data_IF_749620351348
#
_entry.id   IF_749620351348
#
_cell.length_a   1.000
_cell.length_b   1.000
_cell.length_c   1.000
_cell.angle_alpha   90.00
_cell.angle_beta   90.00
_cell.angle_gamma   90.00
#
_symmetry.space_group_name_H-M   'P 1'
#
loop_
_entity.id
_entity.type
_entity.pdbx_description
1 polymer ?
#
# COMPACT_ATOMS: atom_id res chain seq x y z
N UNK A 1 -8.85 -29.25 -2.02
CA UNK A 1 -9.63 -28.21 -1.91
C UNK A 1 -8.38 -27.17 -2.13
N UNK A 2 -8.45 -26.05 -2.97
CA UNK A 2 -7.92 -25.18 -3.40
C UNK A 2 -8.06 -23.81 -2.51
N UNK A 3 -6.72 -22.64 -1.91
CA UNK A 3 -7.10 -22.00 -1.79
C UNK A 3 -6.46 -20.40 -2.46
N UNK A 4 -7.19 -19.75 -2.79
CA UNK A 4 -6.92 -18.69 -3.49
C UNK A 4 -7.29 -17.60 -2.55
N UNK A 5 -5.79 -16.46 -2.48
CA UNK A 5 -5.85 -15.11 -2.18
C UNK A 5 -5.49 -14.38 -2.89
N UNK A 6 -6.25 -13.04 -3.20
CA UNK A 6 -6.14 -12.19 -3.46
C UNK A 6 -6.02 -10.56 -2.54
N UNK A 7 -4.65 -10.10 -2.98
CA UNK A 7 -4.20 -8.65 -2.02
C UNK A 7 -4.30 -7.81 -2.64
N UNK A 8 -5.05 -6.55 -2.48
CA UNK A 8 -4.98 -5.44 -2.66
C UNK A 8 -4.71 -4.50 -1.23
N UNK A 9 -3.49 -3.61 -2.08
CA UNK A 9 -2.89 -2.89 -0.78
C UNK A 9 -2.98 -1.29 -1.66
N UNK A 10 -3.57 -0.61 -0.53
CA UNK A 10 -3.38 1.07 -1.03
C UNK A 10 -3.39 1.77 0.31
N UNK A 11 -4.63 2.96 0.79
CA UNK A 11 -4.19 3.26 2.48
C UNK A 11 -4.84 2.29 3.38
N UNK A 12 -5.04 0.84 3.01
CA UNK A 12 -4.67 -0.01 3.77
C UNK A 12 -4.83 -1.80 2.96
N UNK A 13 -5.12 -2.53 3.62
CA UNK A 13 -5.04 -4.00 2.86
C UNK A 13 -6.67 -4.42 2.67
N UNK A 14 -7.28 -4.63 1.38
CA UNK A 14 -8.20 -5.62 1.26
C UNK A 14 -7.37 -6.94 1.10
N UNK A 15 -8.12 -8.16 1.65
CA UNK A 15 -7.75 -9.77 0.84
C UNK A 15 -8.66 -10.33 1.05
N UNK A 16 -9.10 -10.67 -0.20
CA UNK A 16 -10.17 -11.90 -0.46
C UNK A 16 -9.92 -12.92 -0.28
N UNK A 17 -10.43 -13.86 0.22
CA UNK A 17 -10.04 -15.44 0.36
C UNK A 17 -11.09 -16.24 -0.24
N UNK A 18 -10.73 -17.08 -0.81
CA UNK A 18 -11.60 -17.95 -1.37
C UNK A 18 -11.21 -19.41 -1.90
N UNK A 19 -11.92 -20.18 -1.09
CA UNK A 19 -11.79 -21.97 -0.67
C UNK A 19 -12.62 -22.43 -1.81
N UNK A 20 -11.68 -22.87 -2.93
CA UNK A 20 -12.23 -23.76 -3.45
C UNK A 20 -12.53 -25.76 -3.62
N UNK A 21 -13.71 -26.61 -3.66
CA UNK A 21 -13.81 -27.69 -3.45
C UNK A 21 -13.88 -28.26 -5.18
N UNK A 22 -13.12 -28.96 -5.39
CA UNK A 22 -13.28 -29.45 -6.61
C UNK A 22 -13.48 -31.22 -6.63
N UNK A 23 -13.64 -31.77 -5.15
CA UNK A 23 -14.64 -32.93 -5.37
C UNK A 23 -15.89 -32.68 -5.32
N UNK A 24 -16.32 -34.05 -5.35
CA UNK A 24 -17.89 -34.75 -5.25
C UNK A 24 -18.59 -34.64 -4.09
N UNK A 25 -18.10 -34.24 -2.84
CA UNK A 25 -18.52 -34.64 -1.70
C UNK A 25 -18.39 -33.27 -0.55
N UNK A 26 -18.61 -32.44 -0.20
CA UNK A 26 -19.52 -31.39 0.82
C UNK A 26 -17.91 -31.43 1.92
N UNK A 27 -16.96 -30.27 1.88
CA UNK A 27 -15.87 -30.16 2.49
C UNK A 27 -16.16 -29.08 3.86
N UNK A 28 -16.23 -29.59 4.83
CA UNK A 28 -16.27 -29.00 6.33
C UNK A 28 -14.70 -28.57 6.49
N UNK A 29 -14.72 -27.23 6.62
CA UNK A 29 -13.77 -26.52 6.23
C UNK A 29 -13.06 -25.56 7.39
N UNK A 30 -12.54 -25.25 8.30
CA UNK A 30 -12.02 -24.25 9.53
C UNK A 30 -10.71 -23.76 8.61
N UNK A 31 -10.89 -22.37 8.56
CA UNK A 31 -10.36 -21.26 7.83
C UNK A 31 -9.56 -20.47 9.05
N UNK A 32 -8.20 -20.12 9.15
CA UNK A 32 -7.66 -19.53 10.57
C UNK A 32 -6.47 -19.16 9.73
N UNK A 33 -7.03 -17.20 9.77
CA UNK A 33 -6.03 -16.30 9.62
C UNK A 33 -4.89 -15.33 11.35
N UNK A 34 -3.96 -15.82 11.13
CA UNK A 34 -3.11 -15.33 11.98
C UNK A 34 -2.73 -14.22 11.72
N UNK A 35 -2.52 -12.99 12.50
CA UNK A 35 -2.47 -12.03 12.41
C UNK A 35 -1.66 -11.08 13.32
N UNK A 36 -0.24 -10.59 13.18
CA UNK A 36 0.70 -9.94 13.63
C UNK A 36 0.73 -8.11 12.99
N UNK A 37 1.27 -7.53 13.94
CA UNK A 37 2.18 -6.13 13.64
C UNK A 37 2.98 -5.56 14.27
N UNK A 38 4.59 -5.51 13.94
CA UNK A 38 5.51 -5.25 14.35
C UNK A 38 5.64 -4.02 14.69
N UNK A 39 5.38 -3.09 13.99
CA UNK A 39 5.48 -1.67 13.88
C UNK A 39 6.60 -0.73 13.63
N UNK A 40 7.31 -1.91 12.99
CA UNK A 40 8.50 -1.94 12.70
C UNK A 40 8.47 -0.66 11.80
N UNK A 41 9.71 0.60 11.81
CA UNK A 41 9.91 1.45 10.77
C UNK A 41 10.58 0.94 9.32
N UNK A 42 10.35 1.51 8.51
CA UNK A 42 10.58 1.28 7.38
C UNK A 42 12.52 1.47 7.22
N UNK A 43 13.14 2.45 7.55
CA UNK A 43 14.46 2.20 8.32
C UNK A 43 15.00 0.49 8.67
N UNK A 44 14.45 0.49 10.14
CA UNK A 44 14.81 -1.15 10.76
C UNK A 44 14.43 -1.91 9.64
N UNK A 45 13.39 -2.07 9.06
CA UNK A 45 12.91 -3.18 8.01
C UNK A 45 14.37 -3.36 7.17
N UNK A 46 14.77 -1.74 6.33
CA UNK A 46 16.01 -1.75 5.53
C UNK A 46 16.75 -2.35 6.39
N UNK A 47 17.00 -1.89 7.34
CA UNK A 47 18.59 -2.61 7.86
C UNK A 47 18.87 -3.95 8.49
N UNK A 48 17.70 -4.61 8.59
CA UNK A 48 16.96 -6.21 8.66
C UNK A 48 17.33 -5.91 10.17
N UNK A 49 17.19 -4.61 11.02
CA UNK A 49 17.41 -4.29 12.55
C UNK A 49 16.38 -3.53 13.01
N UNK A 50 15.70 -4.40 13.73
CA UNK A 50 14.67 -4.02 14.65
C UNK A 50 15.18 -3.47 16.36
N UNK A 51 15.11 -2.28 16.44
CA UNK A 51 15.41 -1.63 17.67
C UNK A 51 14.32 -1.17 18.67
N UNK A 52 13.14 -0.87 17.93
CA UNK A 52 12.10 -0.51 18.52
C UNK A 52 11.31 -1.77 19.33
N UNK A 53 11.06 -1.54 20.71
CA UNK A 53 10.07 -2.79 21.21
C UNK A 53 9.13 -2.34 21.76
N UNK A 54 7.55 -1.99 20.76
CA UNK A 54 6.20 -1.64 21.09
C UNK A 54 6.03 -2.60 22.11
N UNK A 55 5.34 -1.39 22.99
CA UNK A 55 3.99 -2.07 24.03
C UNK A 55 2.80 -2.56 23.02
N UNK A 56 2.94 -3.51 22.51
CA UNK A 56 1.81 -4.15 22.05
C UNK A 56 0.91 -4.43 22.74
N UNK A 57 -0.75 -3.84 22.42
CA UNK A 57 -1.74 -4.66 22.71
C UNK A 57 -2.87 -4.80 21.73
N UNK A 58 -3.76 -6.17 22.21
CA UNK A 58 -4.99 -6.52 21.47
C UNK A 58 -6.07 -6.95 21.51
N UNK A 59 -7.10 -5.95 21.06
CA UNK A 59 -8.67 -5.99 21.32
C UNK A 59 -9.10 -6.26 20.76
N UNK A 60 -9.56 -7.78 20.50
CA UNK A 60 -10.66 -8.20 19.73
C UNK A 60 -11.89 -7.71 19.92
N UNK A 61 -12.87 -7.15 19.19
CA UNK A 61 -14.61 -7.02 19.44
C UNK A 61 -15.28 -6.89 18.33
N UNK A 62 -15.93 -8.10 18.41
CA UNK A 62 -17.19 -8.05 17.68
C UNK A 62 -16.52 -9.11 16.22
N UNK A 63 -16.67 -7.93 15.00
CA UNK A 63 -16.35 -9.14 13.92
C UNK A 63 -15.02 -8.14 13.57
N UNK A 64 -14.35 -7.52 14.82
CA UNK A 64 -12.96 -6.90 14.56
C UNK A 64 -11.74 -7.73 15.45
N UNK A 65 -10.74 -7.10 15.24
CA UNK A 65 -9.05 -6.73 15.94
C UNK A 65 -8.46 -5.69 16.12
N UNK A 66 -8.33 -5.00 16.88
CA UNK A 66 -7.30 -3.45 17.07
C UNK A 66 -6.33 -4.29 17.35
N UNK A 67 -5.31 -4.12 17.22
CA UNK A 67 -4.00 -4.26 17.19
C UNK A 67 -2.84 -3.08 17.51
N UNK A 68 -2.46 -2.85 18.69
CA UNK A 68 -2.02 -1.22 19.14
C UNK A 68 -0.57 -1.17 19.76
N UNK A 69 0.08 -0.36 19.77
CA UNK A 69 1.57 -0.26 19.48
C UNK A 69 2.34 1.44 20.40
N UNK A 70 2.54 1.38 21.59
CA UNK A 70 3.05 2.43 22.42
C UNK A 70 4.51 2.00 22.22
N UNK A 71 5.49 3.38 22.19
CA UNK A 71 6.80 3.26 21.70
C UNK A 71 7.38 4.80 22.09
N UNK A 72 7.36 5.02 23.52
CA UNK A 72 8.40 6.28 24.35
C UNK A 72 6.86 7.72 23.32
N UNK A 73 5.96 7.43 24.03
CA UNK A 73 4.71 7.78 23.81
C UNK A 73 3.60 7.95 22.44
N UNK A 74 4.63 7.60 21.17
CA UNK A 74 4.14 7.55 19.94
C UNK A 74 3.04 6.05 20.13
N UNK A 75 1.89 6.60 19.35
CA UNK A 75 1.16 5.39 19.31
C UNK A 75 0.72 5.00 17.65
N UNK A 76 0.68 3.86 17.55
CA UNK A 76 0.55 3.33 16.58
C UNK A 76 -0.68 2.03 16.30
N UNK A 77 -1.25 1.80 15.39
CA UNK A 77 -2.92 0.50 15.62
C UNK A 77 -2.78 0.17 14.17
N UNK A 78 -3.44 -0.89 13.85
CA UNK A 78 -4.27 -1.56 12.87
C UNK A 78 -5.64 -2.21 13.64
N UNK A 79 -6.84 -1.74 12.51
CA UNK A 79 -7.31 -2.67 12.53
C UNK A 79 -8.23 -3.43 11.60
N UNK A 80 -8.10 -4.75 12.71
CA UNK A 80 -8.66 -5.55 11.29
C UNK A 80 -10.42 -5.90 11.44
N UNK A 81 -10.81 -5.96 10.17
CA UNK A 81 -12.51 -6.21 10.38
C UNK A 81 -13.01 -7.18 9.13
N UNK A 82 -13.46 -8.36 9.52
CA UNK A 82 -14.09 -9.61 8.88
C UNK A 82 -15.47 -9.80 9.08
N UNK A 83 -16.30 -9.26 8.38
CA UNK A 83 -17.58 -9.91 8.35
C UNK A 83 -17.75 -12.04 8.64
N UNK A 84 -18.57 -11.75 9.62
CA UNK A 84 -18.78 -13.13 10.10
C UNK A 84 -17.57 -14.16 10.73
N UNK A 85 -16.75 -13.24 11.02
CA UNK A 85 -15.46 -13.99 11.32
C UNK A 85 -15.05 -14.11 13.43
N UNK A 86 -14.78 -15.10 13.93
CA UNK A 86 -14.55 -15.11 14.93
C UNK A 86 -13.38 -14.20 15.22
N UNK A 87 -13.07 -13.49 16.23
CA UNK A 87 -11.50 -12.92 16.72
C UNK A 87 -11.04 -13.56 17.57
N UNK A 88 -9.82 -13.62 18.16
CA UNK A 88 -9.14 -13.41 19.18
C UNK A 88 -7.87 -12.75 18.89
N UNK A 89 -6.88 -12.89 20.26
CA UNK A 89 -6.05 -12.53 20.09
C UNK A 89 -5.06 -12.91 19.19
N UNK A 90 -5.07 -13.49 18.84
CA UNK A 90 -4.32 -14.31 17.63
C UNK A 90 -4.50 -13.88 15.98
N UNK A 91 -6.24 -13.70 15.69
CA UNK A 91 -6.08 -13.79 14.67
C UNK A 91 -7.62 -13.72 14.38
N UNK A 92 -8.18 -14.29 13.49
CA UNK A 92 -9.43 -14.82 13.19
C UNK A 92 -9.38 -15.74 12.53
N UNK A 93 -11.07 -16.56 12.55
CA UNK A 93 -11.13 -17.99 11.99
C UNK A 93 -12.77 -17.85 11.48
N UNK A 94 -13.03 -18.76 10.74
CA UNK A 94 -14.05 -19.55 9.69
C UNK A 94 -14.54 -20.82 10.26
N UNK A 95 -15.63 -21.22 10.44
CA UNK A 95 -16.42 -22.17 10.42
C UNK A 95 -17.17 -22.60 9.31
N UNK A 96 -17.01 -22.92 8.12
CA UNK A 96 -17.45 -23.38 7.13
C UNK A 96 -17.95 -24.20 6.38
N UNK A 97 -19.24 -24.84 5.34
CA UNK A 97 -18.85 -25.75 4.57
C UNK A 97 -18.89 -25.52 3.15
N UNK A 98 -18.17 -25.92 2.35
CA UNK A 98 -17.78 -25.62 0.70
C UNK A 98 -18.36 -26.98 0.02
N UNK A 99 -19.48 -26.46 -0.61
CA UNK A 99 -20.45 -27.49 -1.24
C UNK A 99 -19.46 -28.25 -2.50
N UNK A 100 -19.86 -29.45 -2.95
CA UNK A 100 -19.34 -30.21 -4.25
C UNK A 100 -19.28 -29.30 -5.36
N UNK A 101 -18.28 -29.03 -6.02
CA UNK A 101 -18.14 -28.40 -7.22
C UNK A 101 -17.92 -26.78 -6.36
N UNK A 102 -17.98 -26.52 -5.34
CA UNK A 102 -18.49 -24.88 -4.91
C UNK A 102 -17.51 -24.25 -4.55
N UNK A 103 -17.75 -23.06 -3.88
CA UNK A 103 -16.55 -22.28 -3.27
C UNK A 103 -17.18 -21.73 -2.11
N UNK A 104 -16.26 -21.57 -1.24
CA UNK A 104 -16.99 -20.60 -0.31
C UNK A 104 -15.71 -18.99 -0.25
N UNK A 105 -16.08 -17.93 0.37
CA UNK A 105 -15.44 -16.88 -0.14
C UNK A 105 -15.58 -15.62 1.13
N UNK A 106 -14.57 -14.94 1.76
CA UNK A 106 -15.09 -13.83 2.21
C UNK A 106 -13.86 -13.02 2.59
N UNK A 107 -14.11 -11.57 3.10
CA UNK A 107 -13.18 -10.31 2.65
C UNK A 107 -12.71 -10.21 4.32
N UNK A 108 -10.93 -9.85 4.29
CA UNK A 108 -10.75 -9.07 5.33
C UNK A 108 -10.01 -7.47 4.87
N UNK A 109 -10.20 -7.02 5.90
CA UNK A 109 -9.63 -5.59 5.86
C UNK A 109 -8.78 -5.29 7.10
N UNK A 110 -7.93 -4.70 6.63
CA UNK A 110 -6.59 -4.02 7.24
C UNK A 110 -6.65 -2.68 7.16
N UNK A 111 -6.89 -1.77 8.30
CA UNK A 111 -6.74 -0.09 8.03
C UNK A 111 -5.85 0.21 9.31
N UNK A 112 -4.85 1.25 8.68
CA UNK A 112 -4.03 1.66 9.73
C UNK A 112 -4.40 2.56 10.79
N UNK A 113 -4.80 2.83 12.21
CA UNK A 113 -4.90 3.42 13.04
C UNK A 113 -3.60 4.74 13.22
N UNK A 114 -3.86 5.78 12.47
CA UNK A 114 -3.01 6.82 13.00
C UNK A 114 -3.95 8.00 14.07
N UNK A 115 -3.31 8.07 14.99
CA UNK A 115 -4.47 8.61 16.36
C UNK A 115 -5.47 8.11 16.67
N UNK A 116 -5.18 8.00 18.35
CA UNK A 116 -6.93 7.25 18.91
C UNK A 116 -7.79 7.48 18.81
N UNK A 117 -8.15 8.10 17.96
CA UNK A 117 -9.68 9.37 18.16
C UNK A 117 -10.67 8.64 17.03
N UNK A 118 -10.43 8.21 15.90
CA UNK A 118 -11.29 7.66 15.14
C UNK A 118 -10.86 6.26 14.24
N UNK A 119 -12.15 5.21 14.47
CA UNK A 119 -11.73 4.16 13.94
C UNK A 119 -11.45 4.20 11.76
N UNK A 120 -10.96 4.14 11.45
CA UNK A 120 -10.88 4.76 9.77
C UNK A 120 -11.99 3.32 9.38
N UNK A 121 -13.26 4.24 8.68
CA UNK A 121 -13.82 3.34 7.67
C UNK A 121 -12.55 2.42 6.81
N UNK A 122 -13.60 0.53 7.00
CA UNK A 122 -12.87 -0.08 6.58
C UNK A 122 -12.25 -0.05 4.81
N UNK A 123 -11.06 -0.22 4.73
CA UNK A 123 -10.36 -0.22 3.39
C UNK A 123 -11.39 -0.97 2.06
N UNK A 124 -12.12 0.12 1.03
CA UNK A 124 -12.47 -0.49 0.07
C UNK A 124 -12.25 -0.46 -1.26
N UNK A 125 -12.44 -1.75 -1.93
CA UNK A 125 -11.62 -1.93 -3.10
C UNK A 125 -12.40 -0.79 -3.57
N UNK A 126 -11.92 0.23 -4.38
CA UNK A 126 -12.87 1.00 -5.46
C UNK A 126 -13.57 0.34 -6.35
N UNK A 127 -14.51 0.87 -6.83
CA UNK A 127 -15.46 0.19 -7.40
C UNK A 127 -14.73 0.09 -9.09
N UNK A 128 -15.24 -1.05 -9.68
CA UNK A 128 -14.88 -1.74 -11.41
C UNK A 128 -13.95 -0.50 -12.17
N UNK A 129 -12.95 -0.02 -12.22
CA UNK A 129 -12.41 0.85 -12.49
C UNK A 129 -11.11 1.25 -12.47
N UNK A 130 -10.28 1.68 -13.34
CA UNK A 130 -8.40 2.41 -13.65
C UNK A 130 -8.41 2.65 -12.10
N UNK A 131 -7.38 2.04 -11.28
CA UNK A 131 -7.13 2.21 -9.97
C UNK A 131 -6.24 3.53 -9.88
N UNK A 132 -6.41 4.37 -9.03
CA UNK A 132 -5.85 6.37 -9.04
C UNK A 132 -4.18 5.68 -9.64
N UNK A 133 -3.39 5.14 -9.26
CA UNK A 133 -2.28 4.59 -9.46
C UNK A 133 -2.31 4.45 -10.58
N UNK A 134 -3.07 3.73 -11.36
CA UNK A 134 -3.16 3.19 -12.73
C UNK A 134 -3.59 4.44 -13.66
N UNK A 135 -4.46 5.00 -13.36
CA UNK A 135 -4.82 6.50 -13.83
C UNK A 135 -3.79 7.46 -14.24
N UNK A 136 -2.98 7.42 -12.94
CA UNK A 136 -1.52 8.50 -13.03
C UNK A 136 -0.72 7.99 -13.89
N UNK A 137 -0.58 6.45 -13.84
CA UNK A 137 0.38 5.76 -14.99
C UNK A 137 0.00 6.14 -16.40
N UNK A 138 -1.18 6.04 -17.01
CA UNK A 138 -1.52 6.38 -17.68
C UNK A 138 -1.46 7.84 -18.31
N UNK A 139 -1.75 8.77 -17.30
CA UNK A 139 -1.31 10.18 -17.65
C UNK A 139 -0.19 10.22 -17.69
N UNK A 140 1.09 9.98 -17.14
CA UNK A 140 2.43 9.88 -17.13
C UNK A 140 2.51 9.16 -18.39
N UNK A 141 2.44 8.39 -19.03
CA UNK A 141 2.65 7.11 -20.35
C UNK A 141 2.12 8.22 -21.54
N UNK A 142 1.38 9.34 -21.05
CA UNK A 142 0.79 9.99 -22.25
C UNK A 142 1.39 11.31 -22.64
N UNK A 143 2.39 11.66 -21.32
CA UNK A 143 3.16 12.90 -21.34
C UNK A 143 4.96 12.37 -21.70
N UNK A 144 4.96 11.12 -21.99
CA UNK A 144 6.32 10.64 -22.42
C UNK A 144 6.45 11.21 -23.97
N UNK A 145 7.26 11.80 -24.29
CA UNK A 145 7.58 12.31 -25.74
C UNK A 145 8.16 10.86 -26.66
N UNK A 146 7.20 10.67 -27.89
CA UNK A 146 7.43 9.72 -28.85
C UNK A 146 9.08 9.91 -29.07
N UNK A 147 9.91 8.96 -28.77
CA UNK A 147 11.03 9.03 -29.28
C UNK A 147 11.34 7.68 -30.01
N UNK A 148 12.19 8.13 -31.37
CA UNK A 148 12.81 7.44 -32.24
C UNK A 148 13.88 7.14 -32.20
N UNK A 149 14.61 5.81 -31.79
CA UNK A 149 16.05 5.47 -31.17
C UNK A 149 16.58 4.31 -31.89
N UNK A 150 17.17 4.68 -32.98
CA UNK A 150 17.75 3.14 -33.69
C UNK A 150 18.43 2.21 -33.01
N UNK A 151 18.71 2.21 -32.06
CA UNK A 151 19.54 1.83 -30.73
C UNK A 151 18.79 0.87 -29.60
N UNK A 152 18.33 0.21 -29.83
CA UNK A 152 17.70 -0.97 -29.05
C UNK A 152 17.95 -0.89 -27.38
N UNK A 153 19.49 -0.48 -27.27
CA UNK A 153 19.49 -0.83 -26.07
C UNK A 153 19.58 0.74 -25.25
N UNK A 154 19.36 1.99 -26.18
CA UNK A 154 19.17 2.86 -25.82
C UNK A 154 17.78 3.34 -25.43
N UNK A 155 17.01 3.05 -26.70
CA UNK A 155 15.14 2.85 -26.30
C UNK A 155 15.18 2.02 -25.29
N UNK A 156 15.56 0.78 -24.82
CA UNK A 156 15.31 0.48 -23.62
C UNK A 156 15.61 0.88 -22.39
N UNK A 157 16.60 1.48 -22.29
CA UNK A 157 17.42 2.60 -21.32
C UNK A 157 15.93 3.58 -20.95
N UNK A 158 15.76 3.96 -22.14
CA UNK A 158 14.52 5.28 -21.41
C UNK A 158 13.86 4.82 -21.42
N UNK A 159 13.32 3.67 -22.23
CA UNK A 159 12.01 3.52 -21.41
C UNK A 159 11.80 2.76 -19.87
N UNK A 160 12.86 2.15 -19.69
CA UNK A 160 12.87 1.62 -17.97
C UNK A 160 12.76 3.02 -17.49
N UNK A 161 13.64 4.52 -17.99
CA UNK A 161 13.91 5.68 -17.45
C UNK A 161 12.45 5.94 -17.23
N UNK A 162 11.64 6.17 -18.12
CA UNK A 162 10.44 6.56 -17.82
C UNK A 162 9.44 5.92 -17.07
N UNK A 163 9.45 4.29 -16.86
CA UNK A 163 8.81 3.59 -16.21
C UNK A 163 9.22 3.96 -14.47
N UNK A 164 10.50 3.65 -14.09
CA UNK A 164 11.13 4.19 -12.91
C UNK A 164 10.47 5.83 -12.31
N UNK A 165 10.84 6.76 -13.54
CA UNK A 165 10.37 8.06 -12.77
C UNK A 165 8.68 7.78 -12.58
N UNK A 166 8.05 7.55 -13.90
CA UNK A 166 6.25 7.08 -13.43
C UNK A 166 6.13 6.69 -11.76
N UNK A 167 6.90 5.65 -11.58
CA UNK A 167 6.70 4.82 -10.07
C UNK A 167 7.60 5.36 -9.13
N UNK A 168 8.06 6.48 -9.53
CA UNK A 168 8.57 7.49 -8.04
C UNK A 168 7.89 8.61 -8.22
N UNK A 169 6.66 9.10 -8.96
CA UNK A 169 5.90 9.89 -8.93
C UNK A 169 4.89 9.84 -7.37
N UNK A 170 4.92 10.64 -6.35
CA UNK A 170 4.56 10.64 -5.32
C UNK A 170 3.18 11.99 -4.84
N UNK A 171 2.15 12.21 -4.66
CA UNK A 171 1.46 13.25 -4.07
C UNK A 171 1.84 13.95 -3.10
N UNK A 172 1.72 15.27 -2.86
CA UNK A 172 1.66 15.75 -1.38
C UNK A 172 0.56 16.37 -0.89
N UNK A 173 0.23 15.43 0.56
CA UNK A 173 -1.43 15.28 1.01
C UNK A 173 -1.62 17.06 1.16
N UNK A 174 -1.11 17.98 1.16
CA UNK A 174 -1.36 19.39 1.02
C UNK A 174 -1.94 20.11 0.06
N UNK A 175 -1.00 19.68 -1.06
CA UNK A 175 -1.61 19.70 -2.61
C UNK A 175 -1.68 18.47 -3.08
N UNK A 176 -2.74 17.78 -3.53
CA UNK A 176 -3.07 16.56 -4.27
C UNK A 176 -3.03 16.91 -5.76
N UNK A 177 -3.00 18.41 -6.31
CA UNK A 177 -2.54 18.67 -7.63
C UNK A 177 -1.53 18.27 -8.12
N UNK A 178 -0.41 18.57 -6.61
CA UNK A 178 0.89 18.44 -7.02
C UNK A 178 1.78 17.10 -6.96
N UNK A 179 2.32 17.01 -8.24
CA UNK A 179 3.18 15.89 -8.38
C UNK A 179 4.74 15.84 -7.82
N UNK A 180 5.68 14.97 -6.92
CA UNK A 180 6.68 15.35 -6.83
C UNK A 180 7.77 14.18 -7.26
N UNK A 181 8.32 14.12 -7.59
CA UNK A 181 9.66 12.76 -7.77
C UNK A 181 10.45 12.11 -6.22
N UNK A 182 9.56 11.19 -5.78
CA UNK A 182 10.26 10.91 -4.89
C UNK A 182 12.08 10.54 -4.77
N UNK A 183 12.95 10.02 -4.14
CA UNK A 183 13.85 10.06 -3.81
C UNK A 183 14.70 8.25 -4.24
N UNK A 184 13.76 7.75 -3.87
CA UNK A 184 13.88 5.99 -4.15
C UNK A 184 12.83 5.14 -3.71
N UNK A 185 12.34 3.91 -4.80
CA UNK A 185 11.96 3.08 -4.14
C UNK A 185 12.88 1.90 -3.65
N UNK A 186 12.03 0.90 -2.30
CA UNK A 186 10.94 1.11 -1.64
C UNK A 186 11.29 2.14 -0.47
N UNK A 187 12.54 2.30 -0.14
CA UNK A 187 12.73 2.89 1.24
C UNK A 187 12.64 4.08 1.40
N UNK A 188 12.81 4.78 0.16
CA UNK A 188 12.82 6.77 -0.04
C UNK A 188 11.79 7.18 -0.53
N UNK A 189 10.73 6.93 -0.64
CA UNK A 189 9.42 6.93 -1.33
C UNK A 189 8.73 8.39 -0.36
N UNK A 190 9.56 9.29 -0.41
CA UNK A 190 9.55 10.92 -0.20
C UNK A 190 10.46 11.53 -0.51
N UNK A 191 9.88 13.53 -0.42
CA UNK A 191 10.47 14.33 -0.84
C UNK A 191 11.96 14.51 -0.10
N UNK A 192 13.00 14.33 -0.89
CA UNK A 192 14.53 14.46 -0.86
C UNK A 192 14.65 16.21 -1.47
N UNK A 193 15.14 16.55 -0.64
CA UNK A 193 15.46 17.94 -1.72
C UNK A 193 16.24 17.50 -3.09
N UNK A 194 17.51 17.60 -2.73
CA UNK A 194 18.64 17.60 -3.40
C UNK A 194 17.98 16.61 -4.67
N UNK A 195 17.72 15.05 -4.24
CA UNK A 195 17.54 13.79 -5.04
C UNK A 195 16.16 14.38 -5.90
N UNK A 196 15.07 14.73 -5.44
CA UNK A 196 14.28 15.18 -6.34
C UNK A 196 14.43 16.30 -7.06
N UNK A 197 15.22 17.28 -6.73
CA UNK A 197 15.53 18.73 -7.72
C UNK A 197 16.27 18.24 -8.60
N UNK A 198 17.08 17.07 -8.48
CA UNK A 198 17.84 16.55 -9.71
C UNK A 198 16.89 15.74 -10.62
N UNK A 199 15.99 15.25 -9.99
CA UNK A 199 15.38 14.08 -10.71
C UNK A 199 14.28 14.55 -11.79
N UNK A 200 13.74 15.52 -11.18
CA UNK A 200 12.88 16.82 -11.63
C UNK A 200 13.29 17.21 -12.88
N UNK A 201 14.70 18.03 -12.83
CA UNK A 201 15.42 18.66 -13.38
C UNK A 201 15.73 17.82 -14.92
N UNK A 202 16.05 16.41 -14.25
CA UNK A 202 16.51 15.88 -15.72
C UNK A 202 15.17 15.53 -16.46
N UNK A 203 14.06 15.67 -16.01
CA UNK A 203 12.76 15.01 -16.35
C UNK A 203 12.10 16.38 -17.24
N UNK A 204 12.70 17.32 -17.35
CA UNK A 204 11.84 18.74 -17.95
C UNK A 204 11.69 18.31 -19.68
N UNK A 205 12.17 17.31 -20.02
CA UNK A 205 11.91 17.44 -21.49
C UNK A 205 10.96 15.98 -21.78
N UNK A 206 10.26 15.32 -20.40
CA UNK A 206 9.47 14.83 -20.65
C UNK A 206 8.30 15.52 -20.25
N UNK A 207 8.14 15.89 -18.64
CA UNK A 207 7.55 17.25 -18.10
C UNK A 207 7.79 17.90 -16.82
N UNK A 208 7.67 19.43 -17.45
CA UNK A 208 8.20 20.46 -17.07
C UNK A 208 7.44 21.06 -15.51
N UNK A 209 5.92 20.26 -15.40
CA UNK A 209 5.31 20.75 -13.92
C UNK A 209 5.95 19.45 -12.82
N UNK A 210 6.42 18.48 -12.77
CA UNK A 210 7.22 17.93 -11.91
C UNK A 210 8.68 18.61 -11.30
N UNK A 211 9.22 19.68 -12.50
CA UNK A 211 10.49 20.40 -11.38
C UNK A 211 9.43 21.46 -11.07
N UNK A 212 8.43 22.05 -11.51
CA UNK A 212 7.44 23.17 -10.72
C UNK A 212 6.95 22.71 -9.50
N UNK A 213 6.53 21.53 -9.71
CA UNK A 213 5.54 20.91 -8.17
C UNK A 213 7.01 20.73 -7.06
N UNK A 214 7.97 19.93 -7.55
CA UNK A 214 8.82 20.04 -7.02
C UNK A 214 9.64 21.19 -5.89
N UNK A 215 9.88 22.41 -7.12
CA UNK A 215 10.23 23.19 -6.43
C UNK A 215 9.52 24.21 -5.39
N UNK A 216 8.26 24.16 -5.79
CA UNK A 216 7.10 24.73 -4.88
C UNK A 216 6.80 24.02 -3.77
N UNK A 217 6.48 22.44 -3.57
CA UNK A 217 6.66 21.61 -2.47
C UNK A 217 8.23 21.81 -1.40
N UNK A 218 9.01 22.25 -2.02
CA UNK A 218 10.41 22.30 -1.11
C UNK A 218 10.47 23.64 -0.76
N UNK A 219 9.89 24.79 -1.33
CA UNK A 219 10.10 26.40 -1.33
C UNK A 219 8.94 26.45 0.29
N UNK A 220 7.73 25.48 0.10
CA UNK A 220 6.60 25.81 1.48
C UNK A 220 6.89 25.69 2.68
N UNK A 221 8.34 23.96 2.88
CA UNK A 221 8.78 23.29 3.49
C UNK A 221 9.93 24.03 4.06
N UNK A 222 10.64 24.98 3.22
CA UNK A 222 12.00 25.78 3.50
C UNK A 222 11.97 26.64 4.99
N UNK A 223 12.75 26.38 5.82
CA UNK A 223 13.09 27.12 6.58
C UNK A 223 11.84 27.11 8.13
N UNK A 224 10.75 26.11 7.89
CA UNK A 224 9.06 26.42 8.32
C UNK A 224 9.94 24.75 9.33
N UNK A 225 10.31 25.03 10.89
CA UNK A 225 10.48 24.14 11.72
C UNK A 225 9.22 23.77 12.66
#
# INVERSE_FOLDING_TARGET
LIVERNREVGAGILEEITVRNHSREPAVCVVELAMDADFADLFEVKDARIIRHWDQSRHPEGDSLTIQGVWRGIHKGVILQAPDATFSHEGLGYRTVVPPHGQWRTRVTVSPLVDAAETPAPFQRQASGTSPAEIRRQEWIRKIPATHVSNVSIARTLQRSHDDIGALQIEDPLHPDRTVVAAGAPWFMALFGRDSLLSSYMALTVDPSLALDTLQTLAERQGNV
#
